data_IF_735463445367
#
_entry.id   IF_735463445367
#
_cell.length_a   1.000
_cell.length_b   1.000
_cell.length_c   1.000
_cell.angle_alpha   90.00
_cell.angle_beta   90.00
_cell.angle_gamma   90.00
#
_symmetry.space_group_name_H-M   'P 1'
#
loop_
_entity.id
_entity.type
_entity.pdbx_description
1 polymer ?
#
# COMPACT_ATOMS: atom_id res chain seq x y z
N UNK A 1 -8.62 -10.27 13.55
CA UNK A 1 -8.00 -11.36 11.97
C UNK A 1 -8.65 -10.25 10.87
N UNK A 2 -8.73 -10.99 9.58
CA UNK A 2 -9.57 -10.66 8.25
C UNK A 2 -10.58 -11.09 8.68
N UNK A 3 -11.81 -10.48 7.80
CA UNK A 3 -13.08 -11.54 7.67
C UNK A 3 -12.71 -11.48 6.09
N UNK A 4 -13.45 -12.63 5.78
CA UNK A 4 -12.91 -13.68 4.38
C UNK A 4 -13.62 -12.93 3.21
N UNK A 5 -14.67 -12.64 3.61
CA UNK A 5 -15.41 -11.21 2.78
C UNK A 5 -14.76 -10.46 2.35
N UNK A 6 -13.51 -9.67 2.80
CA UNK A 6 -12.88 -8.30 3.11
C UNK A 6 -11.11 -9.22 2.13
N UNK A 7 -11.29 -10.18 2.50
CA UNK A 7 -10.21 -10.90 2.21
C UNK A 7 -9.80 -10.98 0.45
N UNK A 8 -8.73 -10.55 -0.55
CA UNK A 8 -8.50 -10.30 -1.71
C UNK A 8 -7.11 -10.36 -1.78
N UNK A 9 -6.66 -10.62 -3.28
CA UNK A 9 -5.21 -10.71 -3.48
C UNK A 9 -4.93 -10.22 -4.98
N UNK A 10 -3.84 -9.70 -4.80
CA UNK A 10 -3.08 -9.15 -5.99
C UNK A 10 -1.60 -9.23 -6.34
N UNK A 11 -1.20 -9.55 -7.30
CA UNK A 11 0.20 -9.37 -7.94
C UNK A 11 1.25 -8.17 -7.48
N UNK A 12 1.78 -7.68 -6.95
CA UNK A 12 2.80 -7.02 -6.95
C UNK A 12 3.52 -6.52 -8.71
N UNK A 13 3.26 -5.12 -8.34
CA UNK A 13 4.06 -4.57 -10.20
C UNK A 13 4.75 -3.98 -10.18
N UNK A 14 6.63 -4.21 -10.55
CA UNK A 14 7.05 -3.38 -10.00
C UNK A 14 8.29 -3.22 -8.75
N UNK A 15 8.97 -2.80 -9.09
CA UNK A 15 10.03 -2.56 -7.73
C UNK A 15 9.88 -1.49 -6.62
N UNK A 16 9.03 -1.07 -6.93
CA UNK A 16 8.98 0.16 -5.16
C UNK A 16 9.11 -0.09 -4.11
N UNK A 17 8.17 -1.43 -4.06
CA UNK A 17 8.47 -2.02 -2.38
C UNK A 17 9.94 -2.84 -2.58
N UNK A 18 10.64 -3.32 -3.45
CA UNK A 18 11.84 -4.18 -3.08
C UNK A 18 12.57 -3.82 -2.06
N UNK A 19 13.35 -4.31 -1.26
CA UNK A 19 13.42 -6.01 -1.49
C UNK A 19 12.02 -6.87 -0.97
N UNK A 20 11.28 -5.87 0.15
CA UNK A 20 10.60 -6.24 1.03
C UNK A 20 8.85 -7.21 0.64
N UNK A 21 8.60 -6.34 -0.82
CA UNK A 21 7.62 -7.06 -1.69
C UNK A 21 8.50 -7.06 -2.96
N UNK A 22 8.91 -8.02 -3.43
CA UNK A 22 9.35 -8.20 -4.90
C UNK A 22 8.56 -8.29 -5.75
N UNK A 23 8.90 -7.76 -7.35
CA UNK A 23 7.93 -7.76 -8.35
C UNK A 23 7.33 -9.45 -8.43
N UNK A 24 6.04 -9.40 -8.69
CA UNK A 24 5.32 -11.11 -9.07
C UNK A 24 4.44 -11.37 -7.41
N UNK A 25 5.32 -10.54 -6.53
CA UNK A 25 4.58 -11.20 -5.70
C UNK A 25 2.98 -11.14 -5.17
N UNK A 26 2.82 -12.12 -4.49
CA UNK A 26 1.55 -12.08 -3.82
C UNK A 26 0.97 -11.56 -2.83
N UNK A 27 -0.06 -10.47 -2.83
CA UNK A 27 0.10 -9.52 -1.64
C UNK A 27 -1.89 -9.79 -0.99
N UNK A 28 -1.92 -10.46 -0.31
CA UNK A 28 -3.01 -10.32 0.48
C UNK A 28 -3.59 -9.06 1.41
N UNK A 29 -4.39 -8.50 1.24
CA UNK A 29 -5.10 -6.61 0.84
C UNK A 29 -6.64 -7.38 2.01
N UNK A 30 -7.05 -6.51 3.48
CA UNK A 30 -8.57 -6.63 3.73
C UNK A 30 -8.66 -5.35 3.50
N UNK A 31 -9.91 -5.24 2.66
CA UNK A 31 -10.64 -4.63 2.36
C UNK A 31 -11.49 -3.77 3.45
N UNK A 32 -11.74 -4.51 4.52
CA UNK A 32 -12.66 -3.93 5.48
C UNK A 32 -11.42 -2.49 6.41
N UNK A 33 -10.39 -3.08 5.86
CA UNK A 33 -9.27 -2.32 7.38
C UNK A 33 -8.76 -1.05 6.19
N UNK A 34 -9.34 0.15 6.41
CA UNK A 34 -9.16 1.32 5.37
C UNK A 34 -8.43 2.47 6.43
N UNK A 35 -8.31 2.64 7.81
CA UNK A 35 -7.82 3.32 8.81
C UNK A 35 -6.41 3.68 8.77
N UNK A 36 -5.45 4.63 8.18
CA UNK A 36 -4.30 4.39 8.21
C UNK A 36 -3.84 4.56 9.32
N UNK A 37 -2.77 3.63 9.57
CA UNK A 37 -1.66 3.78 11.00
C UNK A 37 -0.35 3.99 10.00
N UNK A 38 0.49 5.06 10.64
CA UNK A 38 1.66 4.83 10.17
C UNK A 38 2.44 4.08 10.14
N UNK A 39 3.07 4.23 8.86
CA UNK A 39 3.97 2.95 8.66
C UNK A 39 3.74 1.39 8.42
N UNK A 40 1.96 1.70 7.85
CA UNK A 40 1.74 0.32 7.57
C UNK A 40 1.48 0.57 5.91
N UNK A 41 1.77 -1.12 5.37
CA UNK A 41 1.61 -0.92 4.13
C UNK A 41 -0.06 -1.06 4.30
N UNK A 42 -0.37 -0.65 2.61
CA UNK A 42 -1.67 -0.53 2.40
C UNK A 42 -1.90 -0.29 0.45
N UNK A 43 -3.22 -1.27 0.19
CA UNK A 43 -3.20 -0.89 -1.00
C UNK A 43 -4.11 0.51 -0.80
N UNK A 44 -3.87 1.29 -2.54
CA UNK A 44 -4.45 2.31 -2.98
C UNK A 44 -4.65 2.48 -3.95
N UNK A 45 -5.87 3.35 -4.40
CA UNK A 45 -6.07 3.82 -5.26
C UNK A 45 -5.49 5.27 -5.55
N UNK A 46 -4.48 5.65 -6.41
CA UNK A 46 -3.92 7.19 -6.89
C UNK A 46 -4.21 7.52 -7.82
N UNK A 47 -5.22 8.71 -8.59
CA UNK A 47 -5.48 8.78 -9.76
C UNK A 47 -5.37 7.67 -10.88
N UNK A 48 -6.10 6.81 -10.19
CA UNK A 48 -6.43 5.82 -11.14
C UNK A 48 -5.30 4.31 -11.18
N UNK A 49 -4.55 4.68 -10.28
CA UNK A 49 -3.53 3.71 -9.88
C UNK A 49 -3.34 2.62 -8.79
N UNK A 50 -3.55 1.58 -9.15
CA UNK A 50 -3.70 0.74 -7.70
C UNK A 50 -2.05 0.70 -7.68
N UNK A 51 -1.82 1.22 -6.16
CA UNK A 51 0.06 0.85 -5.67
C UNK A 51 -0.67 0.26 -4.13
N UNK A 52 0.70 -0.37 -4.07
CA UNK A 52 0.86 -0.79 -2.63
C UNK A 52 1.83 0.09 -2.36
N UNK A 53 1.94 0.54 -1.02
CA UNK A 53 2.91 1.61 -0.29
C UNK A 53 2.44 1.99 0.87
N UNK A 54 3.71 2.25 2.11
CA UNK A 54 3.59 2.78 3.38
C UNK A 54 3.01 4.07 3.53
N UNK A 55 2.24 4.29 4.49
CA UNK A 55 1.14 5.37 4.59
C UNK A 55 1.37 6.30 5.58
N UNK A 56 1.59 7.16 5.67
CA UNK A 56 1.67 8.22 6.83
C UNK A 56 0.87 9.54 6.91
N UNK A 57 -0.17 9.74 8.08
CA UNK A 57 -0.94 10.34 8.19
C UNK A 57 0.53 11.98 8.26
N UNK A 58 0.01 12.97 7.99
CA UNK A 58 0.19 14.31 7.68
C UNK A 58 -0.52 14.95 8.33
N UNK A 59 -0.30 16.67 8.87
CA UNK A 59 -0.79 17.54 9.25
C UNK A 59 -1.53 18.05 7.85
N UNK A 60 -2.24 19.40 7.85
CA UNK A 60 -3.52 19.79 6.91
C UNK A 60 -4.03 18.43 6.02
N UNK A 61 -4.63 17.73 6.11
CA UNK A 61 -5.22 16.71 5.29
C UNK A 61 -4.30 15.80 4.30
N UNK A 62 -3.35 15.92 4.63
CA UNK A 62 -2.28 15.13 4.04
C UNK A 62 -1.71 13.77 4.20
N UNK A 63 -1.12 13.23 3.43
CA UNK A 63 -0.83 11.59 3.49
C UNK A 63 0.34 11.83 2.87
N UNK A 64 1.62 10.93 3.13
CA UNK A 64 2.62 10.62 2.62
C UNK A 64 2.76 9.06 2.21
N UNK A 65 2.68 8.56 1.18
CA UNK A 65 2.98 7.74 0.15
C UNK A 65 4.63 7.46 0.04
N UNK A 66 5.01 6.02 0.83
CA UNK A 66 6.11 5.88 1.10
C UNK A 66 6.41 4.53 0.38
N UNK A 67 7.84 4.39 -0.62
CA UNK A 67 8.15 3.31 -1.12
C UNK A 67 8.90 2.65 -0.24
N UNK A 68 9.73 1.07 -0.15
CA UNK A 68 10.36 0.47 0.64
C UNK A 68 12.12 1.01 -0.27
N UNK A 69 11.97 0.92 -1.74
CA UNK A 69 12.90 1.67 -3.02
C UNK A 69 12.59 2.72 -2.84
N UNK A 70 13.10 3.44 -1.77
CA UNK A 70 13.44 5.01 -1.79
C UNK A 70 14.52 5.85 -2.28
N UNK A 71 15.42 4.91 -2.95
CA UNK A 71 16.45 5.56 -3.64
C UNK A 71 15.74 5.69 -5.38
N UNK A 72 14.37 4.73 -5.76
CA UNK A 72 14.79 4.88 -7.13
C UNK A 72 13.28 5.54 -7.12
N UNK A 73 12.54 5.02 -5.68
CA UNK A 73 11.29 6.22 -5.90
C UNK A 73 10.88 7.12 -4.12
N UNK A 74 11.45 8.06 -4.52
CA UNK A 74 11.14 9.22 -3.31
C UNK A 74 9.68 8.99 -3.02
N UNK A 75 9.67 9.72 -1.36
CA UNK A 75 8.52 9.81 -0.75
C UNK A 75 7.94 10.70 -1.27
N UNK A 76 6.33 11.06 -1.78
CA UNK A 76 5.34 11.31 -2.19
C UNK A 76 4.35 12.30 -1.20
N UNK A 77 3.84 12.96 -1.57
CA UNK A 77 3.26 13.87 -0.40
C UNK A 77 1.52 14.06 -1.24
N UNK A 78 0.46 13.50 -0.82
CA UNK A 78 -0.75 13.83 -1.43
C UNK A 78 -1.48 14.31 -0.50
N UNK A 79 -2.91 14.99 -1.09
CA UNK A 79 -3.51 15.28 -0.36
C UNK A 79 -4.64 13.97 0.05
N UNK A 80 -5.48 13.73 0.94
CA UNK A 80 -6.20 12.51 1.57
C UNK A 80 -7.04 12.67 0.42
N UNK A 81 -8.03 13.53 -0.05
CA UNK A 81 -8.77 13.62 -1.09
C UNK A 81 -8.35 12.61 -2.16
N UNK A 82 -7.47 13.05 -2.89
CA UNK A 82 -6.76 12.19 -4.21
C UNK A 82 -6.83 11.07 -4.08
N UNK A 83 -6.30 10.24 -2.61
CA UNK A 83 -6.17 9.04 -2.61
C UNK A 83 -7.61 8.20 -2.07
N UNK A 84 -7.96 6.96 -2.27
CA UNK A 84 -8.30 6.25 -1.82
C UNK A 84 -7.76 5.02 -1.30
N UNK A 85 -7.95 4.89 -0.15
CA UNK A 85 -7.61 3.23 0.86
C UNK A 85 -8.64 2.27 0.18
N UNK A 86 -7.66 1.26 -0.56
CA UNK A 86 -8.60 0.12 -0.61
C UNK A 86 -8.49 -0.95 0.35
N UNK A 87 -7.61 -1.16 1.05
CA UNK A 87 -7.05 -1.86 2.69
C UNK A 87 -6.19 -1.73 3.05
N UNK A 88 -5.89 -2.68 4.13
CA UNK A 88 -4.49 -2.86 4.29
C UNK A 88 -3.96 -4.39 4.06
N UNK A 89 -2.81 -4.42 3.63
CA UNK A 89 -2.03 -5.56 3.72
C UNK A 89 -1.88 -6.37 4.60
N UNK A 90 -2.10 -7.45 4.56
CA UNK A 90 -2.34 -8.13 6.18
C UNK A 90 -0.87 -9.26 6.20
N UNK A 91 -0.87 -9.81 4.61
CA UNK A 91 0.07 -11.11 4.08
C UNK A 91 0.81 -10.32 2.52
N UNK A 92 1.88 -11.26 2.72
CA UNK A 92 2.44 -11.75 1.44
C UNK A 92 3.38 -12.52 1.45
N UNK A 93 3.56 -13.47 0.57
CA UNK A 93 4.32 -14.90 0.14
C UNK A 93 5.30 -14.01 -0.94
N UNK A 94 6.51 -14.19 -0.68
CA UNK A 94 7.64 -14.60 -1.90
C UNK A 94 8.10 -15.56 -2.12
N UNK A 95 8.47 -15.81 -3.27
CA UNK A 95 8.92 -17.16 -3.29
C UNK A 95 10.20 -17.06 -3.50
N UNK A 96 11.19 -18.06 -3.35
CA UNK A 96 12.51 -18.28 -3.47
C UNK A 96 13.31 -18.83 -4.68
#
# INVERSE_FOLDING_TARGET
GVQYENAVCVIADGNSMEPVIPDGTTVGIDLGNKTIRDGKIYAINHGGLLRIKLLYNMPNEQVKIRSYNTEEHPDEIAELQDISVLGKVFWYSVLL
#
